data_IF_657336159728
#
_entry.id   IF_657336159728
#
_cell.length_a   1.000
_cell.length_b   1.000
_cell.length_c   1.000
_cell.angle_alpha   90.00
_cell.angle_beta   90.00
_cell.angle_gamma   90.00
#
_symmetry.space_group_name_H-M   'P 1'
#
loop_
_entity.id
_entity.type
_entity.pdbx_description
1 polymer ?
#
# COMPACT_ATOMS: atom_id res chain seq x y z
N UNK A 1 -4.35 26.41 -5.98
CA UNK A 1 -3.60 25.66 -6.18
C UNK A 1 -4.23 24.05 -5.49
N UNK A 2 -4.00 22.79 -6.23
CA UNK A 2 -4.44 21.89 -5.87
C UNK A 2 -3.05 20.93 -4.57
N UNK A 3 -3.82 20.59 -3.61
CA UNK A 3 -2.84 20.43 -2.84
C UNK A 3 -3.12 19.46 -1.78
N UNK A 4 -2.40 18.15 -1.12
CA UNK A 4 -2.94 17.46 -0.02
C UNK A 4 -1.66 16.88 0.74
N UNK A 5 -2.05 16.99 2.23
CA UNK A 5 -1.65 16.50 3.30
C UNK A 5 -1.45 14.73 3.43
N UNK A 6 -0.54 13.85 3.24
CA UNK A 6 -0.53 12.86 3.47
C UNK A 6 -0.49 12.22 4.62
N UNK A 7 -1.05 11.06 5.20
CA UNK A 7 -0.19 10.50 6.58
C UNK A 7 -0.11 8.99 6.24
N UNK A 8 0.89 8.37 5.82
CA UNK A 8 0.87 6.71 5.45
C UNK A 8 1.72 6.31 6.41
N UNK A 9 0.96 5.53 7.82
CA UNK A 9 1.62 4.54 8.71
C UNK A 9 3.24 3.45 8.22
N UNK A 10 3.41 2.92 8.78
CA UNK A 10 3.92 1.81 7.86
C UNK A 10 3.49 0.79 8.33
N UNK A 11 3.73 -0.12 7.08
CA UNK A 11 3.07 -1.54 7.26
C UNK A 11 4.44 -2.51 8.39
N UNK A 12 4.27 -3.01 9.05
CA UNK A 12 4.98 -4.14 10.20
C UNK A 12 4.36 -5.75 10.06
N UNK A 13 4.81 -6.70 9.13
CA UNK A 13 3.49 -7.88 9.35
C UNK A 13 4.35 -8.81 10.46
N UNK A 14 4.97 -8.28 11.04
CA UNK A 14 5.71 -8.96 12.24
C UNK A 14 6.53 -10.04 11.83
N UNK A 15 7.20 -11.20 12.51
CA UNK A 15 7.50 -12.34 12.16
C UNK A 15 6.97 -13.27 12.01
N UNK A 16 7.27 -14.45 11.01
CA UNK A 16 6.69 -15.98 11.10
C UNK A 16 7.99 -16.89 10.71
N UNK A 17 7.80 -18.23 10.73
CA UNK A 17 8.56 -19.15 10.54
C UNK A 17 8.86 -19.42 8.83
N UNK A 18 7.66 -19.30 8.88
CA UNK A 18 6.76 -19.29 7.26
C UNK A 18 6.18 -18.23 6.48
N UNK A 19 6.18 -18.17 5.14
CA UNK A 19 5.23 -16.97 4.62
C UNK A 19 3.75 -17.47 4.87
N UNK A 20 3.48 -18.74 4.73
CA UNK A 20 1.61 -18.81 4.88
C UNK A 20 1.54 -18.41 6.13
N UNK A 21 2.35 -18.26 7.48
CA UNK A 21 2.20 -17.91 8.97
C UNK A 21 1.91 -16.45 9.28
N UNK A 22 2.25 -15.58 8.10
CA UNK A 22 1.87 -14.12 8.36
C UNK A 22 0.74 -13.61 8.07
N UNK A 23 0.49 -12.50 9.21
CA UNK A 23 -0.98 -12.59 9.50
C UNK A 23 -1.07 -11.47 8.10
N UNK A 24 -2.49 -11.01 8.31
CA UNK A 24 -2.83 -9.92 7.43
C UNK A 24 -2.80 -8.43 8.51
N UNK A 25 -2.16 -7.48 7.67
CA UNK A 25 -2.13 -5.87 8.40
C UNK A 25 -3.90 -5.28 8.14
N UNK A 26 -4.23 -4.98 8.93
CA UNK A 26 -5.12 -3.73 8.00
C UNK A 26 -5.27 -2.60 9.21
N UNK A 27 -4.92 -1.57 8.01
CA UNK A 27 -4.34 -0.07 8.32
C UNK A 27 -5.14 0.97 7.09
N UNK A 28 -4.66 2.12 7.29
CA UNK A 28 -5.36 3.43 6.57
C UNK A 28 -4.33 4.40 6.11
N UNK A 29 -4.54 4.90 4.27
CA UNK A 29 -4.09 6.34 4.84
C UNK A 29 -4.81 7.58 4.70
N UNK A 30 -4.62 8.40 5.42
CA UNK A 30 -5.36 9.54 5.61
C UNK A 30 -4.73 10.90 4.56
N UNK A 31 -5.97 11.35 4.41
CA UNK A 31 -5.35 12.57 3.35
C UNK A 31 -6.53 13.83 3.60
N UNK A 32 -6.07 14.84 3.66
CA UNK A 32 -7.06 16.05 3.83
C UNK A 32 -6.25 16.77 2.82
N UNK A 33 -7.08 17.20 1.95
CA UNK A 33 -6.87 18.09 0.39
C UNK A 33 -7.68 19.44 0.41
N UNK A 34 -7.21 19.73 -0.18
CA UNK A 34 -7.91 21.44 -0.73
C UNK A 34 -9.67 21.03 -1.17
N UNK A 35 -10.21 22.22 -0.66
CA UNK A 35 -11.49 22.41 -1.19
C UNK A 35 -11.85 22.63 -2.49
N UNK A 36 -12.51 21.64 -2.94
CA UNK A 36 -13.31 21.83 -4.05
C UNK A 36 -12.87 20.59 -4.87
N UNK A 37 -11.65 19.54 -5.17
CA UNK A 37 -11.13 18.97 -5.64
C UNK A 37 -11.61 17.93 -5.55
N UNK A 38 -11.50 16.77 -6.88
CA UNK A 38 -11.08 15.48 -6.57
C UNK A 38 -10.21 14.72 -6.88
N UNK A 39 -9.85 13.52 -6.51
CA UNK A 39 -8.22 13.11 -6.52
C UNK A 39 -8.20 11.49 -6.68
N UNK A 40 -7.36 11.35 -7.08
CA UNK A 40 -7.08 9.84 -6.90
C UNK A 40 -5.65 9.51 -6.12
N UNK A 41 -5.72 8.58 -4.85
CA UNK A 41 -4.15 8.15 -4.52
C UNK A 41 -3.85 6.63 -5.46
N UNK A 42 -2.40 6.55 -5.41
CA UNK A 42 -2.27 5.49 -6.05
C UNK A 42 -0.91 4.87 -4.62
N UNK A 43 -0.36 3.97 -5.36
CA UNK A 43 0.54 3.21 -4.56
C UNK A 43 1.55 2.36 -5.69
N UNK A 44 2.60 3.34 -5.47
CA UNK A 44 4.03 2.16 -6.62
C UNK A 44 4.28 1.34 -6.20
N UNK A 45 5.08 0.50 -6.96
CA UNK A 45 5.06 -1.00 -6.92
C UNK A 45 6.40 -1.40 -5.67
N UNK A 46 6.62 -0.13 -5.29
CA UNK A 46 7.61 -0.94 -4.29
C UNK A 46 9.54 -0.52 -4.96
N UNK A 47 10.75 -1.28 -4.47
CA UNK A 47 11.71 -0.92 -4.97
C UNK A 47 12.67 -1.92 -5.59
N UNK A 48 11.87 -3.47 -5.49
CA UNK A 48 11.63 -4.56 -5.56
C UNK A 48 10.62 -5.38 -6.62
N UNK A 49 9.92 -4.68 -6.63
CA UNK A 49 8.69 -5.64 -7.81
C UNK A 49 8.74 -6.49 -8.66
N UNK A 50 8.21 -7.30 -8.95
CA UNK A 50 8.15 -8.31 -10.15
C UNK A 50 6.69 -8.61 -10.21
N UNK A 51 6.57 -8.63 -11.62
CA UNK A 51 5.39 -8.39 -12.19
C UNK A 51 4.28 -7.68 -11.20
N UNK A 52 3.07 -8.69 -10.95
CA UNK A 52 2.19 -7.55 -10.45
C UNK A 52 2.28 -7.69 -8.72
N UNK A 53 3.55 -8.08 -7.98
CA UNK A 53 3.45 -8.50 -7.03
C UNK A 53 4.78 -8.03 -6.26
N UNK A 54 4.33 -7.02 -5.49
CA UNK A 54 5.64 -6.14 -4.03
C UNK A 54 6.62 -7.25 -3.78
N UNK A 55 7.71 -6.57 -3.35
CA UNK A 55 8.91 -7.67 -2.84
C UNK A 55 9.64 -7.16 -2.08
N UNK A 56 9.70 -6.96 -0.79
CA UNK A 56 10.50 -6.91 0.50
C UNK A 56 11.88 -7.72 0.07
N UNK A 57 13.18 -7.24 0.37
CA UNK A 57 14.10 -7.47 -0.31
C UNK A 57 15.34 -7.72 1.61
N UNK A 58 15.76 -8.71 1.28
CA UNK A 58 16.60 -9.13 2.48
C UNK A 58 18.06 -9.20 1.89
N UNK A 59 19.17 -8.89 1.45
CA UNK A 59 20.36 -8.94 0.67
C UNK A 59 19.61 -9.21 -0.54
N UNK A 60 19.62 -10.42 -1.44
CA UNK A 60 19.29 -11.03 -2.59
C UNK A 60 17.86 -11.79 -2.31
N UNK A 61 17.65 -12.13 -1.16
CA UNK A 61 16.13 -12.64 -0.62
C UNK A 61 15.15 -11.62 -0.89
N UNK A 62 13.85 -12.54 -1.37
CA UNK A 62 12.75 -11.69 -1.69
C UNK A 62 11.38 -12.18 -0.70
N UNK A 63 10.67 -11.57 -0.08
CA UNK A 63 9.13 -11.85 0.34
C UNK A 63 8.54 -11.18 -0.42
N UNK A 64 7.53 -12.29 -1.16
CA UNK A 64 6.64 -11.07 -2.01
C UNK A 64 5.02 -10.85 -0.67
N UNK A 65 5.25 -9.72 -0.94
CA UNK A 65 3.65 -8.89 -0.79
C UNK A 65 2.84 -8.18 -1.57
N UNK A 66 1.49 -7.74 -1.16
CA UNK A 66 0.65 -6.78 -1.75
C UNK A 66 -0.05 -5.68 -0.80
N UNK A 67 -0.38 -4.87 -1.19
CA UNK A 67 -1.84 -3.88 -0.38
C UNK A 67 -2.50 -4.19 -1.18
N UNK A 68 -4.01 -4.28 -0.53
CA UNK A 68 -4.98 -4.30 -1.59
C UNK A 68 -6.13 -3.13 -0.68
N UNK A 69 -7.05 -2.70 -1.71
CA UNK A 69 -8.15 -1.57 -1.50
C UNK A 69 -8.96 -2.64 -0.64
N UNK A 70 -10.34 -2.19 -0.39
CA UNK A 70 -11.24 -2.44 0.50
C UNK A 70 -12.01 -3.99 -0.44
N UNK A 71 -11.83 -3.59 -1.60
CA UNK A 71 -12.79 -4.48 -2.29
C UNK A 71 -11.80 -5.96 -2.63
N UNK A 72 -10.98 -5.84 -2.10
CA UNK A 72 -9.42 -7.46 -2.26
C UNK A 72 -8.88 -7.10 -3.35
N UNK A 73 -8.79 -5.99 -4.28
CA UNK A 73 -8.11 -5.62 -5.63
C UNK A 73 -6.68 -5.34 -5.17
N UNK A 74 -5.43 -5.32 -5.93
CA UNK A 74 -4.59 -4.80 -5.50
C UNK A 74 -4.69 -2.97 -5.71
N UNK A 75 -3.88 -2.60 -4.95
CA UNK A 75 -3.94 -1.03 -4.96
C UNK A 75 -2.72 -0.70 -5.42
N UNK A 76 -2.84 -0.12 -6.47
CA UNK A 76 -1.36 0.00 -7.54
C UNK A 76 -1.84 1.50 -8.14
N UNK A 77 -0.55 1.69 -9.24
CA UNK A 77 -0.15 3.06 -9.63
C UNK A 77 -0.85 3.86 -11.09
N UNK A 78 -1.81 2.15 -11.35
CA UNK A 78 -2.71 2.48 -13.09
C UNK A 78 -3.94 2.63 -12.48
N UNK A 79 -4.44 3.69 -13.97
CA UNK A 79 -5.61 3.69 -13.19
C UNK A 79 -7.24 3.22 -12.90
N UNK A 80 -6.67 1.95 -12.92
CA UNK A 80 -7.92 1.09 -12.45
C UNK A 80 -7.48 0.68 -11.10
N UNK A 81 -6.08 0.49 -10.33
CA UNK A 81 -6.00 0.20 -9.13
C UNK A 81 -5.68 1.23 -8.00
N UNK A 82 -5.73 2.62 -8.91
CA UNK A 82 -6.11 3.84 -7.56
C UNK A 82 -7.30 3.97 -6.82
N UNK A 83 -7.10 4.68 -5.51
CA UNK A 83 -8.21 4.80 -4.83
C UNK A 83 -9.01 6.56 -5.13
N UNK A 84 -10.25 6.21 -5.21
CA UNK A 84 -10.64 7.93 -5.86
C UNK A 84 -10.97 8.45 -4.75
N UNK A 85 -11.14 9.75 -4.64
CA UNK A 85 -11.65 10.20 -3.47
C UNK A 85 -13.43 9.86 -3.08
N UNK A 86 -13.74 10.00 -1.65
CA UNK A 86 -15.26 9.45 -1.63
C UNK A 86 -16.30 10.65 -2.23
N UNK A 87 -15.91 11.65 -2.57
CA UNK A 87 -16.34 12.43 -2.77
C UNK A 87 -15.73 13.98 -3.62
N UNK A 88 -15.94 15.49 -3.47
CA UNK A 88 -15.31 16.35 -3.96
C UNK A 88 -14.82 16.48 -2.19
N UNK A 89 -13.30 17.18 -2.03
CA UNK A 89 -12.83 17.61 -0.66
C UNK A 89 -13.68 18.92 -0.34
N UNK A 90 -13.98 18.84 1.40
CA UNK A 90 -14.36 19.87 1.40
C UNK A 90 -13.30 20.96 2.06
N UNK A 91 -12.36 20.51 2.28
CA UNK A 91 -10.65 21.41 2.84
C UNK A 91 -10.38 20.94 4.63
N UNK A 92 -11.39 20.31 5.39
CA UNK A 92 -11.48 20.15 6.73
C UNK A 92 -11.94 19.15 6.70
N UNK A 93 -12.18 18.13 6.21
CA UNK A 93 -12.17 16.99 6.64
C UNK A 93 -11.28 15.60 6.40
N UNK A 94 -10.26 15.32 7.45
CA UNK A 94 -9.84 14.02 6.40
C UNK A 94 -10.47 12.78 6.07
N UNK A 95 -9.88 12.90 4.83
CA UNK A 95 -10.58 11.57 4.40
C UNK A 95 -9.48 10.03 4.58
N UNK A 96 -10.26 8.87 4.60
CA UNK A 96 -9.36 7.86 5.41
C UNK A 96 -9.65 6.50 4.53
N UNK A 97 -8.56 5.95 3.50
CA UNK A 97 -8.79 5.38 3.00
C UNK A 97 -7.99 4.26 3.37
N UNK A 98 -9.07 2.86 4.05
CA UNK A 98 -8.61 1.68 4.69
C UNK A 98 -8.15 0.35 3.43
N UNK A 99 -6.96 -0.07 3.79
CA UNK A 99 -6.54 -1.05 2.85
C UNK A 99 -5.49 -2.12 3.90
N UNK A 100 -5.72 -3.39 3.27
CA UNK A 100 -4.88 -4.64 3.76
C UNK A 100 -3.72 -4.57 3.51
N UNK A 101 -2.33 -5.41 3.99
CA UNK A 101 -1.48 -5.65 3.34
C UNK A 101 -1.26 -7.27 3.59
N UNK A 102 -0.71 -8.08 2.76
CA UNK A 102 -0.39 -9.83 3.38
C UNK A 102 0.67 -9.81 2.39
N UNK A 103 1.42 -10.62 2.83
CA UNK A 103 2.46 -11.69 2.62
C UNK A 103 1.13 -13.03 1.95
N UNK A 104 2.17 -12.91 0.80
CA UNK A 104 2.02 -14.44 -0.23
C UNK A 104 2.01 -15.20 0.72
N UNK A 105 0.71 -16.22 0.53
CA UNK A 105 1.58 -17.91 1.13
C UNK A 105 2.17 -18.75 -0.07
N UNK A 106 1.59 -18.54 -1.23
CA UNK A 106 1.83 -19.06 -2.48
C UNK A 106 3.19 -19.05 -3.00
N UNK A 107 4.24 -18.44 -1.76
CA UNK A 107 5.78 -18.55 -2.52
C UNK A 107 6.88 -19.44 -1.67
N UNK A 108 7.73 -20.23 -1.76
CA UNK A 108 8.96 -21.01 -1.11
C UNK A 108 9.43 -20.24 -0.10
N UNK A 109 9.33 -21.28 0.92
CA UNK A 109 10.35 -20.61 2.22
C UNK A 109 11.89 -19.86 1.89
N UNK A 110 11.59 -19.11 2.45
CA UNK A 110 12.74 -17.73 2.37
C UNK A 110 13.60 -17.87 3.52
N UNK A 111 14.76 -17.66 3.67
CA UNK A 111 16.08 -17.72 4.40
C UNK A 111 15.36 -16.33 5.84
N UNK A 112 16.09 -16.71 6.99
CA UNK A 112 15.78 -15.88 7.97
C UNK A 112 16.42 -14.64 7.71
N UNK A 113 15.62 -13.25 7.92
CA UNK A 113 16.02 -12.51 8.07
C UNK A 113 14.93 -11.19 7.94
N UNK A 114 15.19 -9.80 8.30
CA UNK A 114 14.75 -8.77 8.01
C UNK A 114 14.49 -8.46 6.90
N UNK A 115 13.22 -8.17 6.32
CA UNK A 115 12.68 -8.00 5.15
C UNK A 115 12.46 -6.46 4.62
N UNK A 116 12.65 -5.39 4.20
CA UNK A 116 12.08 -4.24 3.46
C UNK A 116 12.01 -3.49 2.43
N UNK A 117 10.99 -2.73 2.13
CA UNK A 117 10.45 -2.34 0.48
C UNK A 117 10.10 -0.73 1.17
N UNK A 118 10.02 -0.40 -0.06
CA UNK A 118 9.77 1.48 0.27
C UNK A 118 8.65 1.37 -1.02
N UNK A 119 7.16 1.54 -0.64
CA UNK A 119 6.24 2.00 -1.50
C UNK A 119 5.85 3.94 -1.47
N UNK A 120 5.93 4.19 -2.08
CA UNK A 120 5.82 5.31 -2.64
C UNK A 120 3.95 5.74 -2.98
N UNK A 121 3.38 6.88 -2.15
CA UNK A 121 2.18 7.05 -2.19
C UNK A 121 2.13 8.53 -3.20
N UNK A 122 1.03 8.31 -4.46
CA UNK A 122 1.05 9.50 -4.88
C UNK A 122 -0.43 9.92 -4.82
N UNK A 123 -0.66 11.15 -5.52
CA UNK A 123 -1.98 12.30 -5.59
C UNK A 123 -2.29 12.42 -7.12
N UNK A 124 -2.95 12.23 -7.54
CA UNK A 124 -3.42 12.64 -8.88
C UNK A 124 -4.69 13.98 -8.70
N UNK A 125 -5.01 14.62 -9.59
CA UNK A 125 -5.67 15.73 -9.50
C UNK A 125 -6.98 15.75 -10.99
#
# INVERSE_FOLDING_TARGET
TNDCTITAPNVQFGSAPLPSAFGTVSQSITLLCTKGITYTVGLDMGSYASGARRQMASGVNRLQYNIFKQDQSVWGPLAGARVSSLGVADGLTPQVIPYTATIYADQPAVPQGSYSDSVKVDVQF
#
